data_IF_363532124970
#
_entry.id   IF_363532124970
#
_cell.length_a   1.000
_cell.length_b   1.000
_cell.length_c   1.000
_cell.angle_alpha   90.00
_cell.angle_beta   90.00
_cell.angle_gamma   90.00
#
_symmetry.space_group_name_H-M   'P 1'
#
loop_
_entity.id
_entity.type
_entity.pdbx_description
1 polymer ?
#
# COMPACT_ATOMS: atom_id res chain seq x y z
N UNK A 1 -6.37 4.96 -7.03
CA UNK A 1 -6.01 4.49 -8.43
C UNK A 1 -6.94 3.96 -9.08
N UNK A 2 -8.36 3.70 -8.34
CA UNK A 2 -9.37 3.31 -9.57
C UNK A 2 -9.97 4.86 -9.87
N UNK A 3 -10.05 5.77 -8.80
CA UNK A 3 -10.63 6.97 -9.12
C UNK A 3 -9.72 7.90 -10.14
N UNK A 4 -8.21 7.62 -10.18
CA UNK A 4 -7.02 8.23 -10.98
C UNK A 4 -7.88 7.30 -12.54
N UNK A 5 -8.07 6.47 -12.44
CA UNK A 5 -8.78 5.78 -14.06
C UNK A 5 -9.69 6.32 -14.16
N UNK A 6 -10.20 6.93 -13.49
CA UNK A 6 -11.80 7.85 -14.35
C UNK A 6 -13.07 6.52 -13.76
N UNK A 7 -13.12 5.79 -12.55
CA UNK A 7 -13.60 4.82 -12.53
C UNK A 7 -14.59 5.48 -10.91
N UNK A 8 -15.67 5.36 -11.38
CA UNK A 8 -16.84 5.35 -10.16
C UNK A 8 -16.64 4.58 -8.95
N UNK A 9 -16.05 4.85 -7.62
CA UNK A 9 -15.64 4.08 -6.59
C UNK A 9 -17.02 3.96 -5.99
N UNK A 10 -17.17 2.82 -5.30
CA UNK A 10 -18.13 2.38 -4.26
C UNK A 10 -17.92 1.85 -3.53
N UNK A 11 -17.17 2.31 -2.22
CA UNK A 11 -16.85 1.98 -1.28
C UNK A 11 -17.77 1.13 -0.26
N UNK A 12 -17.38 -0.19 0.02
CA UNK A 12 -18.19 -1.09 0.84
C UNK A 12 -18.09 -0.65 1.80
N UNK A 13 -16.53 -0.50 2.57
CA UNK A 13 -15.30 -0.56 3.27
C UNK A 13 -15.15 -1.54 3.98
N UNK A 14 -14.83 -2.13 5.42
CA UNK A 14 -14.16 -3.25 5.94
C UNK A 14 -15.09 -4.22 6.32
N UNK A 15 -15.93 -4.70 5.20
CA UNK A 15 -16.80 -5.99 5.55
C UNK A 15 -16.53 -7.06 6.66
N UNK A 16 -16.97 -7.31 8.01
CA UNK A 16 -16.64 -8.54 8.78
C UNK A 16 -16.83 -9.60 8.12
N UNK A 17 -15.89 -10.63 8.67
CA UNK A 17 -15.55 -11.83 8.35
C UNK A 17 -16.73 -13.02 8.65
N UNK A 18 -17.76 -12.35 8.56
CA UNK A 18 -19.30 -13.47 8.49
C UNK A 18 -20.07 -13.69 7.44
N UNK A 19 -20.23 -14.79 7.53
CA UNK A 19 -20.74 -15.64 5.90
C UNK A 19 -22.11 -14.42 5.50
N UNK A 20 -23.18 -13.94 6.49
CA UNK A 20 -24.20 -13.25 6.13
C UNK A 20 -23.86 -11.92 5.44
N UNK A 21 -22.81 -11.13 6.14
CA UNK A 21 -22.55 -9.58 5.98
C UNK A 21 -21.54 -9.86 4.54
N UNK A 22 -20.74 -10.83 3.92
CA UNK A 22 -20.29 -10.93 3.25
C UNK A 22 -21.12 -11.30 1.81
N UNK A 23 -22.14 -12.20 2.24
CA UNK A 23 -23.13 -12.51 1.16
C UNK A 23 -23.94 -11.07 0.62
N UNK A 24 -24.03 -10.65 1.88
CA UNK A 24 -24.74 -8.99 1.44
C UNK A 24 -24.23 -8.04 0.46
N UNK A 25 -22.84 -7.87 0.79
CA UNK A 25 -21.88 -6.66 0.43
C UNK A 25 -21.18 -7.48 -1.03
N UNK A 26 -22.09 -8.86 -1.43
CA UNK A 26 -21.26 -9.52 -2.85
C UNK A 26 -23.07 -8.41 -3.86
N UNK A 27 -24.22 -8.98 -2.98
CA UNK A 27 -25.01 -8.80 -4.15
C UNK A 27 -25.43 -7.44 -4.14
N UNK A 28 -25.30 -6.26 -3.32
CA UNK A 28 -25.13 -5.16 -3.26
C UNK A 28 -23.86 -4.44 -4.05
N UNK A 29 -22.98 -5.16 -3.74
CA UNK A 29 -21.53 -4.66 -5.45
C UNK A 29 -22.51 -5.00 -6.39
N UNK A 30 -22.59 -6.21 -6.51
CA UNK A 30 -23.01 -6.59 -7.78
C UNK A 30 -24.23 -6.01 -8.54
N UNK A 31 -25.01 -5.83 -7.70
CA UNK A 31 -26.20 -5.24 -8.19
C UNK A 31 -26.25 -3.74 -8.53
N UNK A 32 -24.82 -2.98 -8.30
CA UNK A 32 -24.29 -1.53 -8.25
C UNK A 32 -22.80 -1.36 -8.87
N UNK A 33 -22.17 -2.30 -9.78
CA UNK A 33 -20.92 -1.96 -10.11
C UNK A 33 -20.39 -3.26 -11.12
N UNK A 34 -19.86 -2.48 -12.38
CA UNK A 34 -19.49 -3.25 -13.54
C UNK A 34 -18.64 -4.11 -12.98
N UNK A 35 -17.76 -3.71 -12.39
CA UNK A 35 -16.55 -4.47 -11.62
C UNK A 35 -16.45 -4.38 -10.27
N UNK A 36 -16.54 -5.59 -9.45
CA UNK A 36 -16.44 -5.84 -7.47
C UNK A 36 -14.78 -6.51 -7.52
N UNK A 37 -14.04 -5.58 -7.00
CA UNK A 37 -12.49 -5.43 -6.16
C UNK A 37 -13.12 -5.90 -4.81
N UNK A 38 -12.16 -7.07 -4.61
CA UNK A 38 -11.56 -7.45 -3.12
C UNK A 38 -10.20 -7.12 -3.44
N UNK A 39 -10.26 -5.80 -1.75
CA UNK A 39 -8.42 -5.50 -1.66
C UNK A 39 -7.33 -6.24 -1.08
N UNK A 40 -8.43 -7.53 -0.52
CA UNK A 40 -7.88 -8.64 0.57
C UNK A 40 -8.94 -9.44 1.15
N UNK A 41 -8.34 -10.39 1.49
CA UNK A 41 -9.39 -11.45 2.37
C UNK A 41 -9.88 -12.35 1.34
N UNK A 42 -9.23 -12.22 -0.19
CA UNK A 42 -9.97 -13.76 -0.52
C UNK A 42 -8.77 -14.51 -0.34
N UNK A 43 -8.72 -15.36 0.39
CA UNK A 43 -7.39 -16.76 0.09
C UNK A 43 -7.63 -18.15 -0.89
N UNK A 44 -6.79 -18.29 -1.06
CA UNK A 44 -6.25 -19.58 -2.19
C UNK A 44 -6.27 -20.45 -0.83
N UNK A 45 -6.37 -20.73 0.34
CA UNK A 45 -6.79 -21.61 1.33
C UNK A 45 -7.85 -21.98 1.39
N UNK A 46 -7.80 -23.65 1.57
CA UNK A 46 -8.96 -24.79 1.51
C UNK A 46 -10.46 -24.20 2.27
N UNK A 47 -10.49 -23.43 3.30
CA UNK A 47 -10.84 -23.16 4.79
C UNK A 47 -11.43 -21.51 4.63
N UNK A 48 -11.90 -20.77 3.56
CA UNK A 48 -12.06 -19.72 3.15
C UNK A 48 -13.54 -19.48 2.90
N UNK A 49 -14.75 -18.94 3.80
CA UNK A 49 -16.56 -18.31 3.17
C UNK A 49 -16.49 -17.92 2.01
N UNK A 50 -15.27 -17.42 1.66
CA UNK A 50 -15.39 -16.03 0.71
C UNK A 50 -15.42 -17.07 -0.87
N UNK A 51 -14.73 -18.76 -1.15
CA UNK A 51 -14.15 -18.92 -1.89
C UNK A 51 -16.35 -20.01 -2.15
N UNK A 52 -16.36 -20.35 -0.98
CA UNK A 52 -17.52 -21.36 -1.26
C UNK A 52 -18.73 -20.14 -1.77
N UNK A 53 -18.95 -19.04 -1.20
CA UNK A 53 -19.79 -17.67 -1.69
C UNK A 53 -19.56 -17.34 -3.15
N UNK A 54 -18.43 -17.70 -3.54
CA UNK A 54 -18.01 -16.49 -4.98
C UNK A 54 -18.34 -18.39 -5.97
N UNK A 55 -18.20 -19.30 -5.55
CA UNK A 55 -18.53 -20.81 -6.21
C UNK A 55 -20.15 -20.79 -6.66
N UNK A 56 -20.87 -20.41 -5.47
CA UNK A 56 -22.27 -19.86 -5.56
C UNK A 56 -23.27 -18.92 -5.80
N UNK A 57 -21.93 -17.55 -5.78
CA UNK A 57 -22.64 -16.23 -6.37
C UNK A 57 -22.18 -15.93 -7.95
N UNK A 58 -21.38 -16.92 -8.70
CA UNK A 58 -21.12 -17.11 -9.90
C UNK A 58 -19.55 -18.46 -9.95
N UNK A 59 -19.07 -17.51 -11.50
CA UNK A 59 -18.03 -18.46 -11.99
C UNK A 59 -16.90 -18.02 -11.97
N UNK A 60 -16.19 -17.84 -10.90
CA UNK A 60 -14.74 -17.15 -9.94
C UNK A 60 -13.40 -18.55 -9.81
N UNK A 61 -12.46 -18.31 -11.04
CA UNK A 61 -11.75 -19.08 -11.18
C UNK A 61 -10.54 -18.24 -9.99
N UNK A 62 -9.73 -19.43 -9.16
CA UNK A 62 -8.56 -19.10 -8.57
C UNK A 62 -6.99 -19.55 -9.29
N UNK A 63 -6.49 -18.55 -9.26
CA UNK A 63 -5.61 -19.09 -10.41
C UNK A 63 -4.19 -18.65 -9.69
N UNK A 64 -2.79 -19.24 -9.80
CA UNK A 64 -1.78 -19.35 -9.04
C UNK A 64 -0.80 -18.89 -10.15
N UNK A 65 -0.62 -17.46 -10.16
CA UNK A 65 0.11 -17.11 -11.43
C UNK A 65 1.91 -16.95 -10.82
N UNK A 66 2.52 -17.19 -12.20
CA UNK A 66 4.11 -17.19 -12.53
C UNK A 66 4.13 -15.92 -12.37
N UNK A 67 4.36 -15.18 -10.97
CA UNK A 67 4.56 -13.95 -11.19
C UNK A 67 5.35 -13.74 -9.41
N UNK A 68 6.17 -12.47 -8.97
CA UNK A 68 6.53 -12.21 -7.69
C UNK A 68 6.81 -10.79 -8.06
N UNK A 69 6.38 -10.12 -7.16
CA UNK A 69 5.12 -11.05 -5.77
C UNK A 69 4.25 -10.66 -6.43
N UNK A 70 3.18 -11.68 -5.98
CA UNK A 70 1.62 -11.79 -6.11
C UNK A 70 1.20 -13.42 -6.92
N UNK A 71 1.48 -14.17 -6.14
CA UNK A 71 1.06 -15.46 -6.55
C UNK A 71 -0.37 -15.55 -6.73
N UNK A 72 -1.16 -15.53 -6.01
CA UNK A 72 -2.78 -16.00 -5.92
C UNK A 72 -3.59 -14.49 -6.60
N UNK A 73 -4.52 -14.96 -7.84
CA UNK A 73 -5.33 -13.81 -7.84
C UNK A 73 -6.64 -14.64 -8.14
N UNK A 74 -8.04 -14.29 -7.61
CA UNK A 74 -8.80 -14.51 -8.27
C UNK A 74 -9.88 -13.58 -9.51
N UNK A 75 -10.59 -14.17 -10.38
CA UNK A 75 -11.09 -13.90 -11.47
C UNK A 75 -12.49 -14.58 -12.00
N UNK A 76 -13.20 -13.91 -11.81
CA UNK A 76 -14.60 -14.73 -13.12
C UNK A 76 -15.16 -13.54 -13.05
N UNK A 77 -17.15 -14.09 -13.14
CA UNK A 77 -17.75 -13.18 -12.92
C UNK A 77 -18.87 -13.64 -12.37
N UNK A 78 -19.79 -12.45 -11.67
CA UNK A 78 -20.80 -12.86 -10.43
C UNK A 78 -22.06 -12.80 -11.67
N UNK A 79 -23.17 -12.39 -11.10
CA UNK A 79 -24.32 -12.41 -11.54
C UNK A 79 -24.41 -11.24 -12.70
N UNK A 80 -23.78 -9.69 -12.60
CA UNK A 80 -23.79 -9.03 -13.32
C UNK A 80 -22.44 -8.70 -13.42
N UNK A 81 -21.32 -8.29 -12.50
CA UNK A 81 -20.25 -7.56 -12.57
C UNK A 81 -18.83 -8.81 -12.78
N UNK A 82 -17.68 -8.21 -13.10
CA UNK A 82 -16.52 -8.83 -12.88
C UNK A 82 -16.15 -9.06 -11.54
N UNK A 83 -15.74 -10.27 -10.97
CA UNK A 83 -15.19 -10.50 -10.15
C UNK A 83 -13.13 -10.18 -9.35
N UNK A 84 -12.70 -9.16 -9.39
CA UNK A 84 -11.23 -9.02 -8.81
C UNK A 84 -10.80 -9.82 -7.50
N UNK A 85 -10.42 -10.50 -7.26
CA UNK A 85 -9.67 -10.73 -5.46
C UNK A 85 -8.34 -10.75 -5.76
N UNK A 86 -8.35 -9.64 -5.06
CA UNK A 86 -6.16 -9.51 -5.35
C UNK A 86 -6.51 -10.12 -4.10
N UNK A 87 -4.35 -10.55 -3.80
CA UNK A 87 -3.62 -11.01 -2.38
C UNK A 87 -3.64 -10.00 -1.07
N UNK A 88 -3.63 -10.20 0.05
CA UNK A 88 -3.81 -9.41 0.74
C UNK A 88 -2.56 -8.92 1.14
N UNK A 89 -1.65 -9.50 0.93
CA UNK A 89 -0.22 -8.60 0.87
C UNK A 89 -0.62 -7.17 -0.14
N UNK A 90 0.22 -6.13 0.51
CA UNK A 90 -0.38 -4.86 -0.09
C UNK A 90 0.33 -4.76 -1.37
N UNK A 91 1.63 -5.38 -1.13
CA UNK A 91 3.25 -5.11 -2.80
C UNK A 91 1.87 -6.05 -3.54
N UNK A 92 2.01 -7.28 -3.37
CA UNK A 92 1.24 -8.41 -3.85
C UNK A 92 -0.40 -7.63 -4.62
N UNK A 93 -0.78 -6.61 -3.54
CA UNK A 93 -2.34 -6.49 -4.43
C UNK A 93 -2.32 -5.76 -5.23
N UNK A 94 -1.37 -4.26 -5.17
CA UNK A 94 -1.03 -2.94 -6.23
C UNK A 94 0.17 -3.67 -7.79
N UNK A 95 0.75 -4.56 -7.52
CA UNK A 95 1.21 -5.28 -8.48
C UNK A 95 0.31 -6.27 -9.11
N UNK A 96 -0.44 -7.14 -8.38
CA UNK A 96 -1.85 -7.54 -9.32
C UNK A 96 -3.17 -7.07 -10.04
N UNK A 97 -2.81 -5.57 -9.25
CA UNK A 97 -3.78 -4.59 -9.49
C UNK A 97 -3.28 -3.60 -11.08
N UNK A 98 -2.14 -3.55 -11.03
CA UNK A 98 -1.61 -3.13 -12.11
C UNK A 98 -1.62 -3.80 -13.11
N UNK A 99 -1.15 -4.83 -13.55
CA UNK A 99 -1.05 -5.69 -14.14
C UNK A 99 -2.15 -6.50 -14.64
N UNK A 100 -3.46 -6.60 -14.15
CA UNK A 100 -4.52 -7.64 -14.48
C UNK A 100 -5.38 -6.68 -14.33
N UNK A 101 -6.03 -6.05 -13.16
CA UNK A 101 -7.44 -5.13 -12.98
C UNK A 101 -7.01 -3.95 -13.72
N UNK A 102 -6.18 -3.24 -14.15
CA UNK A 102 -5.90 -1.75 -14.70
C UNK A 102 -6.18 -1.97 -16.28
N UNK A 103 -5.44 -3.15 -16.93
CA UNK A 103 -6.05 -3.70 -18.37
C UNK A 103 -7.23 -3.92 -18.63
N UNK A 104 -7.94 -4.54 -17.85
CA UNK A 104 -9.89 -4.74 -17.25
C UNK A 104 -10.20 -3.63 -17.42
N UNK A 105 -10.00 -2.75 -16.82
CA UNK A 105 -10.68 -1.83 -16.73
C UNK A 105 -10.36 -0.92 -17.58
N UNK A 106 -9.65 -0.51 -18.21
CA UNK A 106 -9.46 -0.33 -19.22
C UNK A 106 -10.39 -0.62 -20.67
N UNK A 107 -10.49 -1.88 -20.76
CA UNK A 107 -10.93 -2.78 -21.94
C UNK A 107 -12.66 -2.66 -21.75
N UNK A 108 -12.83 -2.01 -20.51
CA UNK A 108 -14.69 -2.39 -20.05
C UNK A 108 -14.75 -1.02 -20.31
N UNK A 109 -13.70 0.26 -19.71
CA UNK A 109 -13.81 1.40 -20.28
C UNK A 109 -14.02 1.79 -21.51
N UNK A 110 -13.97 0.65 -22.80
CA UNK A 110 -13.70 1.03 -24.68
C UNK A 110 -12.43 1.27 -24.81
N UNK A 111 -11.67 1.30 -24.26
CA UNK A 111 -9.96 1.71 -24.65
C UNK A 111 -9.65 0.75 -25.66
N UNK A 112 -10.08 0.78 -26.98
CA UNK A 112 -9.48 -0.47 -28.02
C UNK A 112 -7.92 -0.81 -28.04
N UNK A 113 -7.40 0.65 -27.59
CA UNK A 113 -5.76 1.19 -27.73
C UNK A 113 -5.25 0.64 -26.31
N UNK A 114 -5.35 0.39 -25.82
CA UNK A 114 -4.50 0.07 -24.02
C UNK A 114 -3.50 -0.88 -24.20
N UNK A 115 -2.61 -0.33 -24.20
CA UNK A 115 -1.22 -1.03 -24.11
C UNK A 115 -0.46 -0.47 -22.88
N UNK A 116 0.25 -1.36 -21.99
CA UNK A 116 0.74 -1.41 -21.07
C UNK A 116 2.25 -0.52 -21.21
N UNK A 117 2.55 -0.19 -20.18
CA UNK A 117 3.70 1.01 -20.30
C UNK A 117 4.99 0.49 -21.08
N UNK A 118 5.25 1.43 -21.73
CA UNK A 118 7.02 1.28 -22.72
C UNK A 118 8.07 0.45 -22.01
N UNK A 119 8.51 -0.69 -22.81
CA UNK A 119 9.89 -1.28 -21.98
C UNK A 119 10.84 -0.59 -22.22
N UNK A 120 11.41 0.31 -21.21
CA UNK A 120 12.67 0.71 -21.46
C UNK A 120 14.24 -0.45 -21.01
N UNK A 121 14.56 -0.25 -21.90
CA UNK A 121 15.96 -1.39 -21.89
C UNK A 121 17.34 -0.20 -20.34
N UNK A 122 17.48 -1.01 -19.80
CA UNK A 122 18.54 -0.31 -18.61
C UNK A 122 20.20 -1.22 -18.05
N UNK A 123 20.75 -0.47 -17.86
CA UNK A 123 21.51 -1.24 -17.45
C UNK A 123 21.79 -1.25 -15.79
N UNK A 124 22.01 -2.81 -15.72
CA UNK A 124 22.20 -2.85 -14.33
C UNK A 124 23.39 -2.78 -13.37
N UNK A 125 23.03 -1.62 -12.44
CA UNK A 125 24.30 -1.35 -11.37
C UNK A 125 24.50 -1.96 -10.31
N UNK A 126 24.16 -2.77 -9.76
CA UNK A 126 24.11 -3.85 -8.94
C UNK A 126 23.49 -5.01 -9.50
N UNK A 127 24.04 -6.08 -8.25
CA UNK A 127 23.67 -7.61 -8.96
C UNK A 127 21.99 -7.80 -8.43
N UNK A 128 21.56 -8.79 -9.02
CA UNK A 128 19.72 -8.66 -8.90
C UNK A 128 20.02 -9.93 -8.38
N UNK A 129 19.49 -10.70 -7.16
CA UNK A 129 18.83 -11.78 -6.79
C UNK A 129 17.86 -12.57 -7.65
N UNK A 130 17.76 -13.52 -8.44
CA UNK A 130 16.85 -13.85 -9.14
C UNK A 130 17.02 -15.67 -9.20
N UNK A 131 15.58 -16.30 -9.09
CA UNK A 131 15.65 -17.69 -9.28
C UNK A 131 14.60 -17.65 -10.38
N UNK A 132 15.29 -18.63 -11.07
CA UNK A 132 14.07 -19.31 -12.48
C UNK A 132 12.53 -19.75 -12.01
N UNK A 133 11.81 -19.63 -12.58
CA UNK A 133 10.46 -20.30 -12.65
C UNK A 133 9.13 -19.21 -12.57
N UNK A 134 9.64 -17.72 -11.81
CA UNK A 134 8.83 -16.98 -12.00
C UNK A 134 8.75 -15.94 -12.74
N UNK A 135 8.31 -15.03 -13.38
CA UNK A 135 8.43 -13.16 -13.84
C UNK A 135 8.33 -12.52 -12.55
N UNK A 136 9.49 -12.37 -12.11
CA UNK A 136 10.20 -11.09 -10.85
C UNK A 136 9.91 -9.36 -11.28
N UNK A 137 8.88 -9.16 -10.65
CA UNK A 137 9.15 -7.62 -10.48
C UNK A 137 9.46 -7.48 -9.30
N UNK A 138 10.73 -6.75 -9.36
CA UNK A 138 11.34 -6.10 -8.67
C UNK A 138 11.54 -5.00 -8.08
N UNK A 139 11.68 -4.46 -7.26
CA UNK A 139 12.00 -2.68 -6.83
C UNK A 139 13.40 -2.16 -7.43
N UNK A 140 13.04 -0.93 -8.20
CA UNK A 140 14.49 -0.20 -8.33
C UNK A 140 14.48 0.96 -9.04
N UNK A 141 15.53 1.37 -8.69
CA UNK A 141 15.91 3.02 -8.51
C UNK A 141 16.46 3.38 -10.29
N UNK A 142 15.66 3.77 -10.87
CA UNK A 142 16.18 3.90 -12.02
C UNK A 142 16.70 5.25 -12.02
N UNK A 143 17.78 5.61 -13.15
CA UNK A 143 18.31 6.88 -12.93
C UNK A 143 19.36 7.16 -14.96
N UNK A 144 19.25 8.03 -15.44
CA UNK A 144 20.34 8.66 -16.51
C UNK A 144 21.65 8.98 -16.18
N UNK A 145 22.64 8.31 -16.71
CA UNK A 145 23.79 8.71 -16.64
C UNK A 145 24.14 10.07 -17.34
N UNK A 146 25.78 10.25 -17.53
CA UNK A 146 25.79 11.31 -18.01
C UNK A 146 26.25 11.61 -19.56
N UNK A 147 26.04 10.25 -20.25
CA UNK A 147 25.41 9.78 -21.66
C UNK A 147 24.61 9.61 -22.07
N UNK A 148 23.54 9.70 -21.03
CA UNK A 148 21.81 9.61 -21.23
C UNK A 148 21.92 8.49 -21.77
N UNK A 149 22.19 7.30 -20.82
CA UNK A 149 22.04 5.93 -20.92
C UNK A 149 20.77 5.28 -19.69
N UNK A 150 20.38 4.91 -19.93
CA UNK A 150 19.71 4.14 -18.76
C UNK A 150 20.10 3.56 -18.01
N UNK A 151 20.25 3.70 -16.86
CA UNK A 151 20.64 2.76 -15.27
C UNK A 151 19.52 2.56 -14.04
N UNK A 152 20.27 0.99 -13.07
CA UNK A 152 18.85 0.97 -12.66
C UNK A 152 19.96 -0.16 -11.19
N UNK A 153 19.71 0.69 -10.11
CA UNK A 153 20.10 -0.20 -9.17
C UNK A 153 18.69 -0.72 -8.26
N UNK A 154 19.21 -2.17 -7.54
CA UNK A 154 18.36 -2.52 -6.63
C UNK A 154 17.72 -1.62 -5.36
N UNK A 155 16.30 -1.35 -4.64
CA UNK A 155 16.12 -0.87 -3.77
C UNK A 155 16.87 -1.93 -2.24
N UNK A 156 17.36 -2.94 -2.55
CA UNK A 156 18.21 -3.79 -1.60
C UNK A 156 16.85 -4.72 -1.37
N UNK A 157 16.06 -5.18 -0.46
CA UNK A 157 15.52 -6.47 -0.15
C UNK A 157 14.15 -6.57 -1.21
N UNK A 158 14.20 -7.35 -1.74
CA UNK A 158 13.32 -7.57 -2.60
C UNK A 158 11.87 -7.96 -2.29
N UNK A 159 12.49 -8.73 -1.14
CA UNK A 159 10.77 -9.60 -0.27
C UNK A 159 9.38 -8.76 -0.36
N UNK A 160 8.10 -9.72 -0.29
CA UNK A 160 6.93 -9.11 -0.46
C UNK A 160 6.80 -8.20 1.10
N UNK A 161 7.70 -9.06 2.12
CA UNK A 161 7.16 -8.49 3.66
C UNK A 161 8.00 -7.11 3.77
N UNK A 162 9.03 -6.27 2.66
CA UNK A 162 9.47 -5.02 2.50
C UNK A 162 8.78 -4.13 1.99
N UNK A 163 7.88 -3.22 2.95
CA UNK A 163 6.92 -2.13 1.67
C UNK A 163 8.14 -1.31 1.17
N UNK A 164 8.86 -0.74 1.90
CA UNK A 164 9.94 0.21 1.82
C UNK A 164 10.59 0.57 0.93
N UNK A 165 10.97 -0.91 0.06
CA UNK A 165 11.85 -0.57 -1.24
C UNK A 165 10.55 -0.21 -2.06
N UNK A 166 9.17 -0.39 -1.71
CA UNK A 166 8.84 0.27 -2.95
C UNK A 166 8.52 1.81 -2.82
N UNK A 167 8.33 1.99 -1.49
CA UNK A 167 8.66 3.78 -1.21
C UNK A 167 10.11 4.22 -2.50
N UNK A 168 11.08 3.40 -2.03
CA UNK A 168 12.52 4.11 -2.28
C UNK A 168 12.27 3.38 -3.80
N UNK A 169 11.74 2.50 -4.36
CA UNK A 169 11.99 2.50 -5.93
C UNK A 169 10.97 3.77 -6.78
N UNK A 170 11.48 3.85 -8.26
CA UNK A 170 10.95 4.56 -8.91
C UNK A 170 10.53 3.52 -10.20
N UNK A 171 11.08 2.71 -10.20
CA UNK A 171 10.93 1.64 -11.43
C UNK A 171 10.51 -0.41 -10.81
N UNK A 172 9.89 -0.81 -12.11
CA UNK A 172 9.63 -2.22 -11.67
C UNK A 172 10.93 -2.69 -12.52
N UNK A 173 11.86 -3.87 -11.90
CA UNK A 173 12.93 -4.30 -12.88
C UNK A 173 12.04 -5.53 -12.83
N UNK A 174 12.40 -5.39 -14.68
CA UNK A 174 10.92 -7.14 -14.94
C UNK A 174 12.06 -8.14 -15.48
N UNK A 175 12.41 -9.15 -14.72
CA UNK A 175 13.08 -10.29 -14.56
C UNK A 175 12.78 -11.63 -15.10
N UNK A 176 13.10 -11.98 -16.38
CA UNK A 176 12.10 -12.86 -16.94
C UNK A 176 11.59 -13.88 -15.99
N UNK A 177 11.33 -15.08 -16.44
CA UNK A 177 10.48 -16.19 -15.55
C UNK A 177 11.56 -16.85 -15.57
N UNK A 178 12.41 -17.37 -16.50
CA UNK A 178 13.59 -18.63 -17.17
C UNK A 178 14.85 -17.62 -16.52
N UNK A 179 14.89 -16.38 -16.17
CA UNK A 179 16.29 -15.78 -16.21
C UNK A 179 16.44 -16.23 -14.65
N UNK A 180 17.58 -16.01 -14.16
CA UNK A 180 18.62 -16.15 -13.17
C UNK A 180 19.43 -14.98 -12.72
N UNK A 181 20.25 -15.23 -11.80
CA UNK A 181 21.27 -14.25 -11.01
C UNK A 181 21.17 -13.44 -12.62
N UNK A 182 21.35 -12.05 -12.08
CA UNK A 182 21.87 -11.23 -12.95
C UNK A 182 23.12 -10.12 -12.48
N UNK A 183 23.88 -9.99 -12.95
CA UNK A 183 25.15 -9.49 -12.93
C UNK A 183 25.30 -8.26 -13.33
N UNK A 184 25.68 -7.17 -12.26
CA UNK A 184 26.17 -6.08 -12.47
C UNK A 184 26.52 -5.89 -14.29
N UNK A 185 26.34 -4.59 -15.15
CA UNK A 185 26.88 -4.36 -16.59
C UNK A 185 25.55 -5.01 -17.31
N UNK A 186 24.60 -6.12 -16.85
CA UNK A 186 24.08 -6.23 -18.32
C UNK A 186 22.78 -5.68 -18.34
N UNK A 187 22.31 -5.53 -19.84
CA UNK A 187 20.69 -5.03 -19.96
C UNK A 187 19.64 -5.74 -19.61
N UNK A 188 19.01 -5.09 -19.22
CA UNK A 188 17.61 -5.84 -18.57
C UNK A 188 16.39 -4.61 -18.89
N UNK A 189 15.09 -5.08 -18.43
CA UNK A 189 13.95 -4.36 -18.76
C UNK A 189 13.44 -3.82 -17.88
N UNK A 190 13.01 -2.80 -18.18
CA UNK A 190 12.62 -1.98 -16.73
C UNK A 190 10.59 -1.96 -17.16
N UNK A 191 9.94 -1.37 -16.17
CA UNK A 191 8.86 -0.99 -16.60
C UNK A 191 8.37 0.35 -15.84
N UNK A 192 7.49 1.00 -16.58
CA UNK A 192 7.61 2.10 -16.08
C UNK A 192 6.22 2.41 -14.78
N UNK A 193 6.46 2.62 -13.77
CA UNK A 193 5.99 2.68 -12.34
C UNK A 193 4.58 3.48 -12.86
N UNK A 194 3.96 3.56 -11.99
CA UNK A 194 2.86 4.76 -11.58
C UNK A 194 3.20 5.78 -11.02
N UNK A 195 4.66 6.53 -11.62
CA UNK A 195 4.83 7.42 -11.12
C UNK A 195 4.13 8.77 -10.47
N UNK A 196 3.20 8.89 -10.81
CA UNK A 196 2.83 9.98 -10.13
C UNK A 196 2.06 9.61 -9.11
N UNK A 197 1.43 8.13 -8.61
CA UNK A 197 1.58 7.63 -7.21
C UNK A 197 2.07 7.60 -6.22
N UNK A 198 3.46 6.75 -6.95
CA UNK A 198 4.34 7.37 -5.64
C UNK A 198 5.32 8.39 -5.44
N UNK A 199 5.38 9.59 -6.15
CA UNK A 199 6.03 10.69 -6.04
C UNK A 199 4.63 11.80 -4.79
N UNK A 200 3.44 11.31 -5.50
CA UNK A 200 2.57 11.69 -4.29
C UNK A 200 2.45 11.32 -3.32
N UNK A 201 2.63 9.98 -3.19
CA UNK A 201 2.63 9.39 -1.55
C UNK A 201 4.09 10.05 -0.95
N UNK A 202 5.16 10.05 -1.66
CA UNK A 202 6.37 10.66 -1.00
C UNK A 202 6.33 12.34 -1.14
N UNK A 203 5.36 12.78 -1.54
CA UNK A 203 5.12 14.54 -1.39
C UNK A 203 3.74 14.46 -0.22
N UNK A 204 3.40 13.52 0.11
CA UNK A 204 2.26 13.11 1.39
C UNK A 204 2.75 13.70 2.69
N UNK A 205 2.16 14.52 3.51
CA UNK A 205 2.23 14.68 4.91
C UNK A 205 0.77 13.97 5.43
N UNK A 206 1.21 12.85 6.19
CA UNK A 206 0.05 12.79 7.44
C UNK A 206 0.29 12.95 8.79
N UNK A 207 -0.70 13.52 8.91
CA UNK A 207 -0.70 14.04 10.65
C UNK A 207 -1.46 13.07 11.64
N UNK A 208 -0.58 12.08 12.07
CA UNK A 208 -1.16 10.91 13.12
C UNK A 208 -1.33 12.06 14.64
N UNK A 209 -2.34 11.77 14.76
CA UNK A 209 -2.74 12.42 16.42
C UNK A 209 -3.24 11.05 17.37
N UNK A 210 -1.75 10.77 18.07
CA UNK A 210 -1.84 9.67 19.32
C UNK A 210 -0.87 8.45 18.73
N UNK A 211 -0.32 7.62 19.32
CA UNK A 211 0.38 6.53 19.36
C UNK A 211 -0.04 5.90 20.15
N UNK A 212 -1.16 5.67 20.63
CA UNK A 212 -1.21 4.31 21.35
C UNK A 212 -2.01 3.28 20.37
N UNK A 213 -2.94 2.52 21.05
CA UNK A 213 -3.00 0.59 19.96
C UNK A 213 -3.18 1.55 18.38
N UNK A 214 -3.68 2.20 18.35
CA UNK A 214 -4.17 2.44 16.50
C UNK A 214 -3.30 3.24 15.94
N UNK A 215 -2.52 4.44 16.58
CA UNK A 215 -1.27 5.26 15.51
C UNK A 215 -0.18 3.81 15.58
N UNK A 216 0.25 2.90 16.72
CA UNK A 216 1.47 2.22 17.02
C UNK A 216 1.26 1.63 15.36
N UNK A 217 -0.22 0.63 15.05
CA UNK A 217 -0.69 -0.22 14.12
C UNK A 217 -0.55 0.17 13.14
N UNK A 218 -1.09 1.84 12.43
CA UNK A 218 -0.91 2.36 11.54
C UNK A 218 0.12 2.97 11.08
N UNK A 219 0.79 3.58 12.05
CA UNK A 219 2.05 4.52 11.54
C UNK A 219 3.33 4.09 11.01
N UNK A 220 3.91 2.55 11.54
CA UNK A 220 4.38 1.43 10.77
C UNK A 220 4.10 1.07 8.98
N UNK A 221 2.79 0.88 8.78
CA UNK A 221 2.25 0.75 7.47
C UNK A 221 2.46 2.09 6.46
N UNK A 222 2.46 3.44 7.01
CA UNK A 222 2.27 4.90 6.38
C UNK A 222 3.95 4.69 6.14
N UNK A 223 4.80 5.04 6.99
CA UNK A 223 6.28 4.75 6.74
C UNK A 223 6.77 4.20 5.68
N UNK A 224 6.62 2.40 5.93
CA UNK A 224 6.89 1.65 5.04
C UNK A 224 6.17 1.83 3.78
N UNK A 225 4.84 2.43 3.21
CA UNK A 225 3.86 2.73 2.42
C UNK A 225 4.99 3.86 1.18
N UNK A 226 5.82 4.61 1.83
CA UNK A 226 6.57 5.97 1.85
C UNK A 226 5.79 6.98 1.82
N UNK A 227 5.04 7.48 2.63
CA UNK A 227 4.61 8.59 2.59
C UNK A 227 5.65 9.33 2.86
N UNK A 228 6.12 10.75 2.35
CA UNK A 228 7.33 11.16 2.67
C UNK A 228 7.70 11.96 3.83
N UNK A 229 6.45 12.45 4.75
CA UNK A 229 6.58 13.00 5.49
C UNK A 229 5.37 12.46 6.78
N UNK A 230 5.58 12.40 8.05
CA UNK A 230 4.84 12.23 9.20
C UNK A 230 4.86 13.18 10.12
N UNK A 231 4.57 13.62 10.78
CA UNK A 231 3.62 14.59 11.84
C UNK A 231 2.96 13.93 13.42
N UNK A 232 3.98 13.55 14.13
CA UNK A 232 3.29 12.66 15.32
C UNK A 232 3.12 13.44 16.48
N UNK A 233 1.76 13.41 16.74
CA UNK A 233 1.20 14.06 18.08
C UNK A 233 0.87 13.32 18.92
N UNK A 234 1.29 12.94 20.56
CA UNK A 234 1.24 12.11 21.12
C UNK A 234 1.70 12.68 22.77
N UNK A 235 1.09 12.94 23.80
CA UNK A 235 1.67 13.72 25.12
C UNK A 235 2.09 12.40 26.19
N UNK A 236 2.02 10.89 25.83
CA UNK A 236 2.69 10.18 26.52
C UNK A 236 3.72 9.93 26.48
N UNK A 237 4.49 9.13 27.70
CA UNK A 237 5.67 8.43 27.58
C UNK A 237 5.32 7.14 27.71
N UNK A 238 6.44 5.98 27.17
CA UNK A 238 6.46 4.46 27.13
C UNK A 238 6.26 4.29 28.27
N UNK A 239 4.83 3.12 28.85
CA UNK A 239 4.91 2.61 29.81
C UNK A 239 5.22 1.18 29.44
N UNK A 240 5.40 0.03 30.91
CA UNK A 240 5.53 -1.27 30.68
C UNK A 240 4.12 -1.87 30.63
N UNK A 241 2.64 -1.06 30.83
CA UNK A 241 1.23 -1.62 30.47
C UNK A 241 1.20 -1.40 29.08
N UNK A 242 1.70 -0.85 28.22
CA UNK A 242 1.70 -0.57 27.09
C UNK A 242 2.43 -1.31 25.82
N UNK A 243 3.31 -2.03 26.10
CA UNK A 243 4.96 -3.08 25.23
C UNK A 243 3.55 -4.20 25.04
N UNK A 244 2.23 -4.60 25.58
CA UNK A 244 1.85 -5.82 25.09
C UNK A 244 0.83 -5.64 23.87
N UNK A 245 0.88 -4.32 23.21
CA UNK A 245 0.09 -3.80 22.31
C UNK A 245 0.55 -2.98 21.38
N UNK A 246 1.53 -2.28 22.12
CA UNK A 246 1.95 -0.85 21.03
C UNK A 246 3.37 -1.79 20.52
N UNK A 247 3.18 -1.75 19.57
CA UNK A 247 5.14 -2.51 19.15
C UNK A 247 5.65 -2.16 18.27
N UNK A 248 5.59 -0.51 17.87
CA UNK A 248 6.38 0.44 17.97
C UNK A 248 7.56 1.07 19.15
N UNK A 249 6.74 0.31 20.37
CA UNK A 249 7.68 0.78 21.27
C UNK A 249 8.31 -0.47 22.10
N UNK A 250 9.39 -0.39 22.67
CA UNK A 250 10.49 -1.48 22.95
C UNK A 250 10.65 -1.05 25.21
N UNK A 251 10.91 -2.21 25.33
CA UNK A 251 11.43 -2.20 27.00
C UNK A 251 12.56 -1.31 27.58
N UNK A 252 13.22 -1.01 26.71
CA UNK A 252 14.60 -0.30 26.63
C UNK A 252 14.54 1.57 26.21
N UNK A 253 12.80 1.58 25.80
CA UNK A 253 12.11 2.79 25.57
C UNK A 253 11.34 3.37 26.79
N UNK A 254 11.44 2.61 27.75
CA UNK A 254 10.50 2.99 28.87
C UNK A 254 10.54 4.33 29.60
N UNK A 255 10.14 5.23 29.66
CA UNK A 255 10.17 6.82 30.13
C UNK A 255 10.28 7.52 28.74
N UNK A 256 10.59 7.15 27.70
CA UNK A 256 10.93 8.51 26.93
C UNK A 256 9.09 8.90 26.17
N UNK A 257 9.39 9.24 25.43
CA UNK A 257 8.12 10.38 25.21
C UNK A 257 7.90 9.26 23.98
N UNK A 258 6.30 9.01 23.48
CA UNK A 258 5.89 7.87 22.83
C UNK A 258 6.40 8.57 20.78
N UNK A 259 6.26 9.83 20.72
CA UNK A 259 6.37 10.31 19.92
C UNK A 259 8.22 9.81 19.26
N UNK A 260 8.87 10.35 20.29
CA UNK A 260 10.42 10.20 20.05
C UNK A 260 10.83 9.07 19.74
N UNK A 261 10.03 7.97 20.48
CA UNK A 261 10.03 6.43 20.81
C UNK A 261 9.89 5.76 19.47
N UNK A 262 8.33 6.37 18.59
CA UNK A 262 8.13 5.87 16.95
C UNK A 262 8.57 6.64 16.77
N UNK A 263 9.42 7.80 16.23
CA UNK A 263 10.12 8.32 15.20
C UNK A 263 11.81 7.36 15.18
N UNK A 264 12.19 6.92 15.71
CA UNK A 264 13.13 5.97 16.20
C UNK A 264 12.77 4.99 15.46
N UNK A 265 12.04 4.00 15.67
CA UNK A 265 11.23 2.48 15.07
C UNK A 265 10.74 3.13 13.31
N UNK A 266 10.03 4.02 12.91
CA UNK A 266 10.03 4.63 11.91
C UNK A 266 11.30 4.68 10.91
N UNK A 267 11.77 5.68 11.19
CA UNK A 267 13.13 5.93 10.72
C UNK A 267 13.91 4.74 10.24
N UNK A 268 13.91 3.17 11.04
CA UNK A 268 14.48 2.50 10.57
C UNK A 268 13.99 1.57 9.65
N UNK A 269 12.69 1.86 9.10
CA UNK A 269 11.76 1.56 8.47
C UNK A 269 12.02 2.37 7.33
N UNK A 270 11.84 3.81 6.92
CA UNK A 270 11.98 4.14 6.22
C UNK A 270 13.18 5.01 6.18
N UNK A 271 14.34 4.97 5.78
CA UNK A 271 15.27 6.17 6.52
C UNK A 271 15.03 7.44 5.62
N UNK A 272 14.65 7.63 4.52
CA UNK A 272 14.27 8.68 4.11
C UNK A 272 12.67 9.96 4.05
N UNK A 273 12.35 8.71 5.26
CA UNK A 273 11.01 9.70 6.00
C UNK A 273 11.38 11.03 6.69
N UNK A 274 10.65 11.96 6.89
CA UNK A 274 10.71 13.09 7.19
C UNK A 274 9.58 13.03 8.48
N UNK A 275 9.82 12.87 9.83
CA UNK A 275 9.56 12.92 10.67
C UNK A 275 9.60 14.17 11.55
N UNK A 276 8.27 14.89 11.77
CA UNK A 276 8.04 15.97 13.23
C UNK A 276 7.34 15.59 14.21
N UNK A 277 7.64 15.68 15.64
CA UNK A 277 7.37 14.74 16.88
C UNK A 277 6.57 15.89 17.71
N UNK A 278 5.52 16.14 17.98
CA UNK A 278 4.56 17.14 18.74
C UNK A 278 4.83 16.32 20.00
N UNK A 279 5.29 16.12 21.40
CA UNK A 279 5.07 15.82 22.45
C UNK A 279 4.20 16.79 23.32
N UNK A 280 2.86 16.20 23.40
CA UNK A 280 1.74 17.02 24.29
C UNK A 280 0.44 16.93 23.80
N UNK A 281 -0.52 17.83 24.28
CA UNK A 281 -2.25 17.98 23.98
C UNK A 281 -2.06 19.00 23.15
N UNK A 282 -2.86 18.69 22.01
CA UNK A 282 -2.53 20.51 21.46
C UNK A 282 -4.16 20.95 21.37
N UNK A 283 -4.60 22.11 21.64
CA UNK A 283 -5.16 22.71 21.87
C UNK A 283 -6.01 23.28 20.24
N UNK A 284 -7.15 24.27 20.01
CA UNK A 284 -7.39 24.53 18.96
C UNK A 284 -6.79 25.02 17.74
N UNK A 285 -5.59 25.80 18.13
CA UNK A 285 -5.12 26.74 17.50
C UNK A 285 -4.02 26.02 16.82
N UNK A 286 -3.01 25.45 17.74
CA UNK A 286 -1.77 24.64 17.22
C UNK A 286 -2.48 23.34 16.16
N UNK A 287 -3.50 22.59 17.08
CA UNK A 287 -4.30 21.81 16.05
C UNK A 287 -4.69 22.00 14.76
N UNK A 288 -5.26 23.35 14.80
CA UNK A 288 -5.43 23.68 13.46
C UNK A 288 -4.41 24.01 12.23
N UNK A 289 -3.53 24.29 12.94
CA UNK A 289 -1.97 24.60 12.12
C UNK A 289 -1.32 23.07 11.72
N UNK A 290 -1.14 22.27 12.55
CA UNK A 290 -0.91 20.92 12.06
C UNK A 290 -1.99 20.53 10.84
N UNK A 291 -3.31 20.52 11.31
CA UNK A 291 -4.11 20.21 10.00
C UNK A 291 -3.86 21.12 8.81
N UNK A 292 -3.90 22.02 8.53
CA UNK A 292 -3.22 22.93 7.71
C UNK A 292 -2.55 22.58 7.08
N UNK A 293 -1.18 22.44 6.99
CA UNK A 293 0.22 21.83 7.18
C UNK A 293 0.03 20.51 6.37
N UNK A 294 -0.89 19.54 6.52
CA UNK A 294 -0.68 17.96 6.31
C UNK A 294 -2.03 17.57 4.81
N UNK A 295 -1.65 16.42 4.25
CA UNK A 295 -2.73 16.22 3.38
C UNK A 295 -3.86 15.30 3.85
N UNK A 296 -3.00 14.56 4.96
CA UNK A 296 -4.01 13.48 5.66
C UNK A 296 -4.22 13.67 7.35
N UNK A 297 -5.19 13.45 8.13
CA UNK A 297 -5.34 13.48 9.30
C UNK A 297 -5.90 12.35 9.96
N UNK A 298 -4.94 11.17 10.53
CA UNK A 298 -5.21 9.78 11.33
C UNK A 298 -5.34 10.15 12.69
N UNK A 299 -7.04 10.13 12.82
CA UNK A 299 -7.39 10.24 14.27
C UNK A 299 -7.19 8.81 14.99
N UNK A 300 -5.93 8.73 15.52
CA UNK A 300 -5.54 7.58 16.40
C UNK A 300 -6.27 7.68 18.38
N UNK A 301 -6.72 8.54 18.34
CA UNK A 301 -7.24 9.04 19.80
C UNK A 301 -8.08 8.64 20.54
N UNK A 302 -8.18 8.24 21.99
CA UNK A 302 -9.18 7.11 22.79
C UNK A 302 -10.14 8.62 23.62
N UNK A 303 -9.47 9.92 23.26
CA UNK A 303 -10.19 10.76 23.94
C UNK A 303 -11.21 11.79 23.04
N UNK A 304 -12.72 11.34 23.38
CA UNK A 304 -13.72 12.15 23.09
C UNK A 304 -13.69 13.25 22.28
N UNK A 305 -13.05 14.38 23.30
CA UNK A 305 -12.94 16.09 23.36
C UNK A 305 -11.90 16.09 21.81
N UNK A 306 -10.62 15.42 22.20
CA UNK A 306 -10.10 15.36 20.80
C UNK A 306 -10.64 14.59 19.39
N UNK A 307 -11.18 14.18 19.44
CA UNK A 307 -11.91 13.55 18.31
C UNK A 307 -12.54 14.04 17.79
N UNK A 308 -13.61 15.27 18.83
CA UNK A 308 -14.21 15.94 18.45
C UNK A 308 -14.06 17.62 17.64
N UNK A 309 -12.87 17.89 18.34
CA UNK A 309 -11.98 18.74 18.10
C UNK A 309 -11.28 18.28 16.72
N UNK A 310 -11.05 17.28 16.09
CA UNK A 310 -10.26 16.80 14.88
C UNK A 310 -11.26 17.03 14.04
N UNK A 311 -12.88 16.64 13.88
CA UNK A 311 -13.45 16.05 13.20
C UNK A 311 -14.31 17.94 13.09
N UNK A 312 -14.42 18.55 13.74
CA UNK A 312 -14.63 19.88 13.69
C UNK A 312 -13.24 20.89 12.72
N UNK A 313 -12.24 20.46 13.14
CA UNK A 313 -11.49 21.39 12.04
C UNK A 313 -10.79 20.68 10.37
N UNK A 314 -10.87 19.24 11.22
CA UNK A 314 -10.90 18.69 9.45
C UNK A 314 -11.78 18.99 8.77
N UNK A 315 -13.34 18.88 9.00
CA UNK A 315 -14.46 19.26 8.14
C UNK A 315 -14.23 21.06 7.68
N UNK A 316 -13.77 21.85 8.52
CA UNK A 316 -13.94 23.47 8.01
C UNK A 316 -12.55 23.45 6.91
N UNK A 317 -11.43 23.04 7.24
CA UNK A 317 -10.73 22.92 6.35
C UNK A 317 -10.62 22.04 5.30
N UNK A 318 -11.65 21.16 4.81
CA UNK A 318 -11.69 20.07 3.69
C UNK A 318 -10.70 19.25 3.78
N UNK A 319 -10.10 18.44 4.46
CA UNK A 319 -9.22 17.58 5.13
C UNK A 319 -9.97 16.10 4.90
#
# INVERSE_FOLDING_TARGET
MLEQLGCTVIDLGIIRDDQAALRAAFHQADSQADVVISSGGVSVGEADYTKQMLDELGQVGFWKLAIKPGKPFAFGKLQHAWFCGLPGNPVSAALTFYQLVQPLLAKLAGHSEWHLPARLKARALTPLKKSPGRLDFQRGIFSSNAAGELEVSTTGHQGSHVFSSYSQGNCFIVLERERGFVAAGEIIVLRGFDFDGQEKLKAAHVLIVGLGGLGCAAAPYLAAAGVGHLTLVDFDTVSLSNLQRQILHRDARIGMAKVDSARDELSAINPYIRIDTVTGQLDETPMATQIAACDVVLDCTDNVATRDLLNRLCHVQRK
#
